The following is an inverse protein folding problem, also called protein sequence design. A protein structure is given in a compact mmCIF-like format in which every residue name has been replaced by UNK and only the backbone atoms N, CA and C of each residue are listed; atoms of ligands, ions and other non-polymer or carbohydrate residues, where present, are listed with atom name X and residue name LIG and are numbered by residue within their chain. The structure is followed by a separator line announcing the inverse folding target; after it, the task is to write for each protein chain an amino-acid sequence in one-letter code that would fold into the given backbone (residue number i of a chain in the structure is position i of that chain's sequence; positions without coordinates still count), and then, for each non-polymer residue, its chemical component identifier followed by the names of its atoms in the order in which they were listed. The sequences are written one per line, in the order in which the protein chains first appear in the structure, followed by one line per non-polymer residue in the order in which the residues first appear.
data_IF_283069346232
#
_entry.id   IF_283069346232
#
_cell.length_a   1.000
_cell.length_b   1.000
_cell.length_c   1.000
_cell.angle_alpha   90.00
_cell.angle_beta   90.00
_cell.angle_gamma   90.00
#
_symmetry.space_group_name_H-M   'P 1'
#
loop_
_entity.id
_entity.type
_entity.pdbx_description
1 polymer ?
#
# COMPACT_ATOMS: atom_id res chain seq x y z
N UNK A 1 -15.65 -16.55 9.94
CA UNK A 1 -16.36 -16.32 9.39
C UNK A 1 -17.58 -15.10 9.91
N UNK A 2 -16.72 -14.54 11.66
CA UNK A 2 -16.59 -13.64 11.99
C UNK A 2 -16.69 -12.39 11.75
N UNK A 3 -14.84 -12.45 11.39
CA UNK A 3 -14.29 -11.54 10.90
C UNK A 3 -14.39 -10.57 9.65
N UNK A 4 -15.12 -11.88 8.75
CA UNK A 4 -15.18 -10.90 7.31
C UNK A 4 -16.29 -9.79 7.84
N UNK A 5 -16.72 -10.45 8.71
CA UNK A 5 -18.67 -9.67 9.07
C UNK A 5 -18.40 -8.22 9.94
N UNK A 6 -17.45 -8.13 10.46
CA UNK A 6 -16.82 -6.88 11.20
C UNK A 6 -16.04 -5.90 10.67
N UNK A 7 -14.98 -6.71 8.99
CA UNK A 7 -14.56 -5.91 8.14
C UNK A 7 -15.32 -4.86 7.21
N UNK A 8 -16.56 -5.61 7.26
CA UNK A 8 -17.56 -5.43 6.06
C UNK A 8 -18.13 -4.06 6.76
N UNK A 9 -18.42 -3.69 8.00
CA UNK A 9 -18.93 -3.03 8.43
C UNK A 9 -17.92 -1.43 8.81
N UNK A 10 -17.16 -2.06 9.40
CA UNK A 10 -16.00 -1.05 10.00
C UNK A 10 -15.68 -0.25 8.39
N UNK A 11 -16.01 -0.93 7.02
CA UNK A 11 -15.02 -0.69 6.30
C UNK A 11 -16.39 0.54 5.21
N UNK A 12 -17.89 0.71 6.09
CA UNK A 12 -18.53 1.10 5.27
C UNK A 12 -18.69 2.76 5.64
N UNK A 13 -17.87 3.34 6.52
CA UNK A 13 -18.29 4.76 6.93
C UNK A 13 -16.34 5.57 6.32
N UNK A 14 -15.14 4.58 5.91
CA UNK A 14 -14.05 4.86 5.93
C UNK A 14 -13.72 4.26 4.57
N UNK A 15 -13.66 5.49 3.26
CA UNK A 15 -13.10 4.90 1.91
C UNK A 15 -11.60 4.99 1.64
N UNK A 16 -11.00 3.92 2.33
CA UNK A 16 -10.03 3.03 2.27
C UNK A 16 -9.03 3.04 1.03
N UNK A 17 -10.14 3.02 0.04
CA UNK A 17 -9.53 2.94 -1.29
C UNK A 17 -8.69 4.08 -1.95
N UNK A 18 -9.77 5.71 -1.17
CA UNK A 18 -8.83 6.83 -1.79
C UNK A 18 -7.82 6.72 -1.63
N UNK A 19 -7.40 6.95 0.20
CA UNK A 19 -6.39 7.39 1.02
C UNK A 19 -4.95 6.23 0.61
N UNK A 20 -5.28 5.06 0.25
CA UNK A 20 -4.18 3.80 -0.49
C UNK A 20 -3.78 4.28 -1.72
N UNK A 21 -4.71 5.09 -2.57
CA UNK A 21 -4.24 5.43 -4.07
C UNK A 21 -3.54 6.70 -3.82
N UNK A 22 -3.96 7.81 -3.40
CA UNK A 22 -3.56 8.89 -3.36
C UNK A 22 -2.85 9.58 -2.35
N UNK A 23 -3.09 9.33 -1.13
CA UNK A 23 -2.37 10.02 -0.11
C UNK A 23 -0.96 8.86 0.66
N UNK A 24 -0.29 7.61 0.21
CA UNK A 24 -0.13 6.86 0.84
C UNK A 24 1.25 6.50 -0.13
N UNK A 25 2.50 7.17 -0.26
CA UNK A 25 3.61 6.27 -0.81
C UNK A 25 3.51 4.92 -1.02
N UNK A 26 3.03 4.34 -2.67
CA UNK A 26 2.87 2.88 -2.67
C UNK A 26 4.35 1.99 -2.44
N UNK A 27 5.32 2.82 -1.98
CA UNK A 27 6.62 2.46 -1.77
C UNK A 27 6.62 1.40 -0.39
N UNK A 28 5.40 2.14 0.40
CA UNK A 28 5.33 1.70 1.88
C UNK A 28 4.91 0.45 1.64
N UNK A 29 4.17 0.00 0.81
CA UNK A 29 3.90 -1.04 0.76
C UNK A 29 4.36 -2.09 0.17
N UNK A 30 4.59 -1.69 -1.11
CA UNK A 30 5.82 -2.66 -1.27
C UNK A 30 6.85 -3.38 -0.66
N UNK A 31 7.38 -2.30 0.03
CA UNK A 31 8.41 -2.53 1.24
C UNK A 31 8.05 -3.80 2.16
N UNK A 32 6.82 -2.90 2.82
CA UNK A 32 5.98 -4.06 3.94
C UNK A 32 6.33 -5.47 3.14
N UNK A 33 5.42 -5.78 2.02
CA UNK A 33 5.38 -7.00 0.98
C UNK A 33 6.27 -7.39 0.99
N UNK A 34 7.37 -7.25 0.48
CA UNK A 34 8.65 -7.96 0.15
C UNK A 34 9.00 -8.25 1.69
N UNK A 35 9.26 -7.70 2.74
CA UNK A 35 9.44 -8.02 4.04
C UNK A 35 8.50 -9.27 5.19
N UNK A 36 7.69 -9.14 4.75
CA UNK A 36 6.85 -9.94 5.11
C UNK A 36 6.69 -10.90 4.35
N UNK A 37 7.20 -11.38 3.10
CA UNK A 37 6.90 -12.08 2.20
C UNK A 37 5.23 -12.33 1.37
N UNK A 38 4.24 -11.20 1.49
CA UNK A 38 3.01 -11.16 0.76
C UNK A 38 3.10 -11.09 -0.40
N UNK A 39 2.06 -11.63 -1.40
CA UNK A 39 1.94 -11.10 -2.29
C UNK A 39 1.24 -10.02 -2.77
N UNK A 40 1.84 -9.26 -3.53
CA UNK A 40 1.68 -7.75 -3.72
C UNK A 40 -0.03 -7.88 -4.80
N UNK A 41 -0.31 -8.63 -5.12
CA UNK A 41 -1.28 -8.91 -6.36
C UNK A 41 -2.73 -9.13 -5.28
N UNK A 42 -2.12 -9.30 -3.70
CA UNK A 42 -3.79 -9.33 -3.04
C UNK A 42 -3.69 -8.00 -2.24
N UNK A 43 -2.86 -7.53 -2.66
CA UNK A 43 -2.50 -5.87 -1.49
C UNK A 43 -3.14 -4.67 -3.02
N UNK A 44 -2.73 -5.05 -4.11
CA UNK A 44 -3.00 -3.59 -5.20
C UNK A 44 -3.40 -4.65 -6.78
N UNK A 45 -4.82 -4.46 -7.05
CA UNK A 45 -5.14 -4.94 -8.18
C UNK A 45 -4.02 -4.56 -9.25
N UNK A 46 -4.13 -5.91 -10.24
CA UNK A 46 -3.52 -5.28 -11.81
C UNK A 46 -3.13 -4.29 -12.28
N UNK A 47 -4.33 -3.26 -11.84
CA UNK A 47 -4.14 -2.05 -12.42
C UNK A 47 -3.33 -0.96 -11.76
N UNK A 48 -3.44 -0.89 -10.53
CA UNK A 48 -2.86 -0.53 -9.17
C UNK A 48 -0.87 -0.57 -9.45
N UNK A 49 -0.95 -1.69 -9.62
CA UNK A 49 0.48 -2.40 -10.48
C UNK A 49 1.08 -1.69 -11.60
N UNK A 50 0.43 -1.69 -12.26
CA UNK A 50 0.60 -0.47 -13.89
C UNK A 50 0.53 1.14 -13.46
N UNK A 51 -0.09 1.45 -12.52
CA UNK A 51 0.13 2.59 -12.20
C UNK A 51 1.41 3.04 -11.24
N UNK A 52 1.67 2.05 -10.56
CA UNK A 52 2.99 2.11 -9.43
C UNK A 52 3.96 1.02 -9.70
N UNK A 53 4.27 1.46 -11.25
CA UNK A 53 5.30 0.08 -11.85
C UNK A 53 7.04 0.78 -11.08
N UNK A 54 6.64 1.78 -10.99
CA UNK A 54 7.90 2.80 -10.71
C UNK A 54 8.17 2.70 -9.04
N UNK A 55 7.21 2.31 -8.70
CA UNK A 55 7.95 1.71 -6.97
C UNK A 55 7.55 0.52 -6.39
N UNK A 56 7.85 -0.39 -7.40
CA UNK A 56 8.07 -2.25 -7.39
C UNK A 56 9.41 -2.34 -7.31
N UNK A 57 10.32 -1.53 -7.69
CA UNK A 57 11.61 -1.76 -7.69
C UNK A 57 12.24 -1.06 -5.84
N UNK A 58 11.31 -0.76 -5.16
CA UNK A 58 11.65 -0.68 -4.06
C UNK A 58 12.45 -1.47 -3.06
N UNK A 59 13.43 -1.58 -2.51
CA UNK A 59 13.97 -2.60 -1.04
C UNK A 59 12.98 -2.77 -0.23
N UNK A 60 12.92 -3.91 0.44
CA UNK A 60 12.58 -4.24 1.99
C UNK A 60 13.11 -3.64 2.91
N UNK A 61 14.12 -2.97 2.64
CA UNK A 61 14.58 -1.85 3.92
C UNK A 61 13.80 -0.48 3.38
N UNK A 62 13.90 -0.29 2.47
CA UNK A 62 12.94 0.89 2.39
C UNK A 62 11.85 1.91 3.32
N UNK A 63 12.34 2.83 3.72
CA UNK A 63 11.56 3.62 4.74
C UNK A 63 11.33 5.17 4.07
N UNK A 64 9.90 5.52 4.87
CA UNK A 64 9.76 6.62 4.03
C UNK A 64 10.32 7.51 5.11
N UNK A 65 11.72 8.58 4.55
CA UNK A 65 12.51 9.64 5.77
C UNK A 65 11.63 11.03 5.50
N UNK A 66 10.98 11.46 6.41
CA UNK A 66 10.36 13.28 5.68
C UNK A 66 11.24 13.62 5.77
N UNK A 67 12.62 13.37 5.62
CA UNK A 67 14.08 14.52 5.13
C UNK A 67 14.06 14.60 3.76
N UNK A 68 13.58 13.58 2.88
CA UNK A 68 13.92 13.14 1.34
C UNK A 68 12.51 14.08 1.01
N UNK A 69 11.91 14.26 1.24
CA UNK A 69 10.79 15.38 1.26
C UNK A 69 11.07 16.86 1.36
N UNK A 70 11.94 17.26 1.89
CA UNK A 70 12.42 18.43 1.96
C UNK A 70 14.04 18.99 1.53
N UNK A 71 14.35 17.34 0.48
CA UNK A 71 15.53 18.04 -0.60
C UNK A 71 14.76 18.64 -2.13
N UNK A 72 13.74 18.57 -2.05
CA UNK A 72 12.83 18.65 -3.64
C UNK A 72 12.35 20.16 -3.87
#
# INVERSE_FOLDING_TARGET
MEMDLKRKDDNKEVSLGTSKINYMDPRITVAWCKRNEVPIERVFSKTLRDKFNWAMAAPPAWEFSAEIGLMG
#
